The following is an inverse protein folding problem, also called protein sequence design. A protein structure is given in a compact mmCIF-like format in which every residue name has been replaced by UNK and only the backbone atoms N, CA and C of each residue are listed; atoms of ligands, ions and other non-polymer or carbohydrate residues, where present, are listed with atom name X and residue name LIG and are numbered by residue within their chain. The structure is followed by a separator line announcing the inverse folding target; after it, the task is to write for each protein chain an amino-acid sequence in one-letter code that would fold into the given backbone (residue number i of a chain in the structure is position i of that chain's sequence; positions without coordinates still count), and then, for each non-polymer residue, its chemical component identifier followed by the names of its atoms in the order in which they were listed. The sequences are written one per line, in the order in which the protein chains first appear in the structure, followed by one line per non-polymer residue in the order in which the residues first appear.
data_IF_389580525430
#
_entry.id   IF_389580525430
#
_cell.length_a   1.000
_cell.length_b   1.000
_cell.length_c   1.000
_cell.angle_alpha   90.00
_cell.angle_beta   90.00
_cell.angle_gamma   90.00
#
_symmetry.space_group_name_H-M   'P 1'
#
loop_
_entity.id
_entity.type
_entity.pdbx_description
1 polymer ?
#
# COMPACT_ATOMS: atom_id res chain seq x y z
N UNK A 1 21.55 43.80 -17.41
CA UNK A 1 20.81 42.72 -18.00
C UNK A 1 21.21 41.21 -18.28
N UNK A 2 20.75 40.45 -17.22
CA UNK A 2 20.14 39.18 -17.22
C UNK A 2 20.09 38.36 -19.07
N UNK A 3 20.36 36.80 -18.50
CA UNK A 3 20.46 36.25 -17.57
C UNK A 3 20.25 34.89 -18.43
N UNK A 4 21.04 34.07 -17.47
CA UNK A 4 20.55 32.62 -18.14
C UNK A 4 20.49 31.67 -16.61
N UNK A 5 19.43 31.74 -16.67
CA UNK A 5 18.46 30.83 -15.84
C UNK A 5 19.26 29.71 -16.23
N UNK A 6 19.80 28.64 -15.95
CA UNK A 6 20.00 26.97 -16.17
C UNK A 6 18.25 26.39 -15.67
N UNK A 7 17.72 26.39 -16.92
CA UNK A 7 16.32 25.50 -16.20
C UNK A 7 16.72 23.91 -16.50
N UNK A 8 17.51 23.52 -15.67
CA UNK A 8 17.45 22.18 -15.66
C UNK A 8 16.22 21.70 -15.10
N UNK A 9 14.96 21.47 -16.26
CA UNK A 9 13.98 20.41 -16.03
C UNK A 9 14.69 19.28 -15.16
N UNK A 10 14.95 19.21 -13.78
CA UNK A 10 14.92 17.85 -13.31
C UNK A 10 13.62 17.17 -13.09
N UNK A 11 13.75 16.47 -13.94
CA UNK A 11 12.71 15.34 -13.86
C UNK A 11 12.56 15.03 -12.65
N UNK A 12 11.16 15.32 -12.07
CA UNK A 12 10.99 15.31 -10.59
C UNK A 12 10.13 13.84 -10.28
N UNK A 13 10.01 13.18 -11.30
CA UNK A 13 9.77 11.46 -11.51
C UNK A 13 10.66 10.67 -10.79
N UNK A 14 12.00 10.96 -10.35
CA UNK A 14 12.67 10.36 -9.45
C UNK A 14 12.90 10.93 -7.83
N UNK A 15 12.90 10.61 -6.78
CA UNK A 15 14.07 11.36 -5.80
C UNK A 15 12.62 11.28 -4.11
N UNK A 16 11.01 10.73 -4.29
CA UNK A 16 10.90 10.91 -3.45
C UNK A 16 10.53 9.22 -2.52
N UNK A 17 10.57 8.06 -3.13
CA UNK A 17 11.09 6.84 -2.43
C UNK A 17 12.40 6.68 -1.63
N UNK A 18 13.43 7.50 -1.89
CA UNK A 18 14.60 6.92 -1.25
C UNK A 18 14.97 7.56 -0.07
N UNK A 19 14.37 8.33 0.49
CA UNK A 19 14.30 8.61 2.10
C UNK A 19 12.52 8.04 2.72
N UNK A 20 11.94 7.09 2.12
CA UNK A 20 10.75 6.35 2.62
C UNK A 20 11.26 5.10 3.28
N UNK A 21 12.99 4.77 2.61
CA UNK A 21 13.34 3.21 3.16
C UNK A 21 14.77 3.14 2.55
N UNK A 22 15.49 1.74 3.28
CA UNK A 22 16.55 1.73 1.73
C UNK A 22 16.00 1.11 0.51
N UNK A 23 16.61 1.35 -0.46
CA UNK A 23 16.76 0.52 -1.21
C UNK A 23 16.41 -0.83 -1.37
N UNK A 24 15.57 -1.42 -1.51
CA UNK A 24 15.36 -2.99 -1.59
C UNK A 24 14.62 -3.39 -0.08
N UNK A 25 13.96 -2.43 0.33
CA UNK A 25 12.85 -2.96 1.72
C UNK A 25 11.44 -2.98 1.40
N UNK A 26 11.16 -2.02 0.39
CA UNK A 26 9.81 -1.86 -0.38
C UNK A 26 9.61 -2.99 -1.16
N UNK A 27 8.47 -4.18 -0.54
CA UNK A 27 7.98 -5.14 -1.67
C UNK A 27 6.98 -4.53 -2.05
N UNK A 28 6.12 -4.10 -1.80
CA UNK A 28 5.08 -3.36 -2.38
C UNK A 28 4.01 -2.02 -1.95
N UNK A 29 3.87 -1.03 -2.75
CA UNK A 29 3.23 0.04 -2.02
C UNK A 29 2.01 0.16 -3.04
N UNK A 30 0.88 1.36 -2.11
CA UNK A 30 -0.39 1.30 -3.03
C UNK A 30 -0.62 3.01 -2.29
N UNK A 31 -1.15 3.72 -2.95
CA UNK A 31 -2.12 4.69 -3.10
C UNK A 31 -3.20 4.87 -2.58
N UNK A 32 -4.19 5.61 -2.08
CA UNK A 32 -5.69 5.70 -1.33
C UNK A 32 -5.96 6.47 -0.86
N UNK A 33 -7.38 6.62 -0.36
CA UNK A 33 -8.08 6.98 0.78
C UNK A 33 -8.45 6.42 1.58
N UNK A 34 -7.40 5.56 2.27
CA UNK A 34 -7.45 4.88 3.60
C UNK A 34 -7.66 5.00 5.11
N UNK A 35 -7.86 6.33 5.09
CA UNK A 35 -7.70 6.95 6.69
C UNK A 35 -9.12 8.35 6.12
N UNK A 36 -8.70 9.13 5.10
CA UNK A 36 -9.47 9.88 5.70
C UNK A 36 -9.95 10.12 3.93
N UNK A 37 -11.10 10.40 3.39
CA UNK A 37 -11.65 10.65 2.14
C UNK A 37 -11.07 11.97 1.54
N UNK A 38 -10.08 12.61 2.31
CA UNK A 38 -10.22 14.22 1.46
C UNK A 38 -8.25 13.84 1.88
N UNK A 39 -7.87 12.94 1.90
CA UNK A 39 -6.04 12.78 2.58
C UNK A 39 -5.52 11.27 1.43
N UNK A 40 -4.93 12.17 0.25
CA UNK A 40 -4.30 10.58 -0.50
C UNK A 40 -3.75 10.03 0.64
N UNK A 41 -3.23 8.79 0.95
CA UNK A 41 -2.15 7.94 1.42
C UNK A 41 -1.51 7.40 0.87
N UNK A 42 -0.22 7.34 0.87
CA UNK A 42 0.92 5.88 0.36
C UNK A 42 1.06 5.09 1.90
N UNK A 43 0.84 3.75 1.38
CA UNK A 43 1.19 2.57 1.89
C UNK A 43 2.33 1.66 1.85
N UNK A 44 3.53 2.00 2.27
CA UNK A 44 4.38 0.92 1.90
C UNK A 44 4.50 -0.15 2.91
N UNK A 45 4.56 -1.54 2.06
CA UNK A 45 4.90 -2.36 2.42
C UNK A 45 6.43 -2.93 2.59
N UNK A 46 6.87 -3.18 3.78
CA UNK A 46 8.81 -3.46 3.86
C UNK A 46 8.41 -4.60 4.96
N UNK A 47 7.95 -6.09 4.52
CA UNK A 47 8.51 -6.90 5.09
C UNK A 47 7.05 -7.35 5.99
N UNK A 48 7.23 -7.00 6.97
CA UNK A 48 6.60 -7.45 7.94
C UNK A 48 5.88 -5.92 8.63
N UNK A 49 6.25 -4.95 8.24
CA UNK A 49 5.71 -3.58 8.34
C UNK A 49 4.84 -2.97 7.19
N UNK A 50 3.83 -2.59 7.62
CA UNK A 50 3.43 -0.84 6.71
C UNK A 50 3.59 0.04 7.15
N UNK A 51 4.45 1.14 6.18
CA UNK A 51 4.39 2.32 6.53
C UNK A 51 3.31 3.02 5.86
N UNK A 52 3.36 4.40 6.92
CA UNK A 52 2.05 4.92 6.10
C UNK A 52 2.38 6.11 5.95
N UNK A 53 2.18 7.10 5.04
CA UNK A 53 2.45 8.35 5.24
C UNK A 53 1.08 9.40 4.33
N UNK A 54 0.64 10.33 4.70
CA UNK A 54 -0.17 11.09 4.35
C UNK A 54 0.58 12.37 3.24
N UNK A 55 -0.36 12.66 2.04
CA UNK A 55 0.13 13.53 0.73
C UNK A 55 -0.52 14.89 1.75
N UNK A 56 1.07 15.73 1.88
CA UNK A 56 0.50 17.36 2.39
C UNK A 56 0.88 18.25 0.80
N UNK A 57 -0.39 18.49 0.28
CA UNK A 57 -0.48 19.10 -0.82
C UNK A 57 0.11 20.62 -0.78
N UNK A 58 0.29 21.08 0.48
CA UNK A 58 0.97 22.24 0.75
C UNK A 58 2.11 22.61 1.08
N UNK A 59 2.93 21.67 0.95
CA UNK A 59 4.15 21.25 1.27
C UNK A 59 4.93 20.54 -0.02
N UNK A 60 3.82 20.39 -0.74
CA UNK A 60 4.72 19.52 -2.03
C UNK A 60 5.09 18.13 -1.37
N UNK A 61 4.89 17.34 -0.17
CA UNK A 61 5.39 16.25 0.77
C UNK A 61 4.64 14.90 0.56
N UNK A 62 4.85 14.20 1.39
CA UNK A 62 4.25 13.16 2.27
C UNK A 62 4.99 12.96 3.50
N UNK A 63 4.37 13.26 4.17
CA UNK A 63 4.50 13.16 5.69
C UNK A 63 4.59 11.88 6.19
N UNK A 64 5.55 11.64 7.44
CA UNK A 64 5.13 10.10 7.74
C UNK A 64 4.06 10.16 8.95
N UNK A 65 2.98 9.36 9.19
CA UNK A 65 1.80 8.96 10.13
C UNK A 65 2.07 7.50 10.91
N UNK A 66 2.84 6.79 10.52
CA UNK A 66 2.73 5.20 11.42
C UNK A 66 3.50 4.41 10.87
N UNK A 67 4.16 3.57 11.32
CA UNK A 67 4.02 2.00 11.54
C UNK A 67 3.39 1.05 12.14
N UNK A 68 2.75 0.63 11.06
CA UNK A 68 1.75 -0.61 11.51
C UNK A 68 2.76 -1.89 11.63
N UNK A 69 3.21 -2.58 12.52
CA UNK A 69 3.32 -4.33 12.75
C UNK A 69 2.13 -5.15 11.58
N UNK A 70 2.87 -5.73 10.96
CA UNK A 70 2.24 -7.08 10.44
C UNK A 70 2.86 -8.71 10.64
N UNK A 71 2.45 -9.10 11.36
CA UNK A 71 2.93 -10.49 11.66
C UNK A 71 3.49 -11.57 10.95
N UNK A 72 3.14 -11.40 9.34
CA UNK A 72 3.43 -11.89 8.20
C UNK A 72 4.03 -11.18 7.47
N UNK A 73 5.00 -11.51 6.72
CA UNK A 73 6.10 -10.93 5.58
C UNK A 73 4.82 -10.62 4.61
N UNK A 74 4.33 -9.56 3.76
CA UNK A 74 3.59 -9.09 2.97
C UNK A 74 4.18 -9.03 1.53
N UNK A 75 3.23 -10.05 0.35
CA UNK A 75 3.84 -10.45 -0.62
C UNK A 75 3.62 -9.08 -1.64
N UNK A 76 2.23 -8.69 -1.50
CA UNK A 76 1.71 -7.40 -2.10
C UNK A 76 0.42 -6.67 -1.61
N UNK A 77 0.09 -5.42 -1.53
CA UNK A 77 -0.89 -4.64 -1.31
C UNK A 77 -1.43 -4.45 -2.55
N UNK A 78 -2.91 -4.49 -2.23
CA UNK A 78 -4.09 -3.83 -3.70
C UNK A 78 -5.15 -2.84 -2.71
N UNK A 79 -4.96 -1.96 -3.55
CA UNK A 79 -6.31 -0.56 -3.10
C UNK A 79 -7.40 -1.43 -3.46
N UNK A 80 -8.73 -1.25 -3.09
CA UNK A 80 -9.83 -1.32 -3.49
C UNK A 80 -10.89 -0.12 -3.13
N UNK A 81 -10.77 0.77 -4.12
CA UNK A 81 -11.36 1.99 -4.18
C UNK A 81 -13.11 2.12 -3.91
N UNK A 82 -13.39 2.65 -2.98
CA UNK A 82 -14.85 2.61 -2.52
C UNK A 82 -15.67 4.18 -3.05
N UNK A 83 -16.75 3.94 -3.85
CA UNK A 83 -17.37 5.27 -3.98
C UNK A 83 -17.85 6.24 -2.64
N UNK A 84 -18.30 5.52 -1.57
CA UNK A 84 -19.26 6.57 -0.53
C UNK A 84 -18.08 6.14 0.96
N UNK A 85 -17.46 5.49 0.90
CA UNK A 85 -16.61 5.16 1.67
C UNK A 85 -15.08 5.27 1.92
N UNK A 86 -14.22 4.57 2.90
CA UNK A 86 -12.76 4.68 2.90
C UNK A 86 -12.47 3.53 1.72
N UNK A 87 -11.33 3.91 1.28
CA UNK A 87 -10.87 2.48 0.39
C UNK A 87 -10.43 1.52 1.40
N UNK A 88 -10.42 0.18 1.07
CA UNK A 88 -10.12 -1.00 1.57
C UNK A 88 -8.54 -1.45 0.78
N UNK A 89 -8.02 -1.64 1.95
CA UNK A 89 -6.92 -2.20 1.91
C UNK A 89 -6.65 -3.66 1.35
N UNK A 90 -6.41 -4.51 0.31
CA UNK A 90 -6.14 -5.72 0.55
C UNK A 90 -5.23 -6.38 0.25
N UNK A 91 -4.77 -6.91 1.66
CA UNK A 91 -3.24 -7.02 1.94
C UNK A 91 -2.90 -9.41 1.67
N UNK A 92 -1.43 -9.17 0.69
CA UNK A 92 -1.48 -10.80 0.57
C UNK A 92 -0.06 -10.61 1.28
N UNK A 93 -0.07 -12.50 1.96
CA UNK A 93 0.64 -12.75 2.43
C UNK A 93 1.72 -13.59 1.80
N UNK A 94 3.22 -13.11 1.90
CA UNK A 94 3.92 -15.23 1.52
C UNK A 94 3.61 -16.46 1.44
N UNK A 95 2.52 -16.21 2.59
CA UNK A 95 1.63 -17.59 2.83
C UNK A 95 0.70 -18.22 1.88
N UNK A 96 0.41 -17.12 1.43
CA UNK A 96 -0.97 -17.21 0.43
C UNK A 96 -2.23 -16.90 1.12
N UNK A 97 -1.86 -16.21 2.64
CA UNK A 97 -3.11 -15.96 3.32
C UNK A 97 -3.52 -14.35 2.85
N UNK A 98 -4.22 -14.08 2.59
CA UNK A 98 -5.16 -12.52 2.53
C UNK A 98 -6.17 -12.15 3.20
N UNK A 99 -5.89 -10.72 3.43
CA UNK A 99 -6.69 -10.13 4.34
C UNK A 99 -7.61 -9.38 3.75
N UNK A 100 -8.68 -8.88 3.76
CA UNK A 100 -9.48 -7.39 3.06
C UNK A 100 -9.92 -6.65 4.33
N UNK A 101 -9.01 -5.66 4.50
CA UNK A 101 -8.79 -4.64 5.44
C UNK A 101 -10.05 -3.35 5.06
N UNK A 102 -10.32 -2.32 6.49
CA UNK A 102 -11.01 -1.51 5.87
C UNK A 102 -10.10 -0.54 7.30
N UNK A 103 -9.90 0.83 6.97
CA UNK A 103 -9.79 1.79 8.50
C UNK A 103 -11.50 2.14 9.07
N UNK A 104 -11.00 1.42 10.50
CA UNK A 104 -12.09 2.13 11.32
C UNK A 104 -11.78 3.13 12.42
N UNK A 105 -11.90 4.07 12.84
CA UNK A 105 -11.69 5.13 13.69
C UNK A 105 -9.74 5.21 14.12
N UNK A 106 -9.84 3.74 14.66
CA UNK A 106 -8.35 4.26 15.12
C UNK A 106 -6.98 2.40 14.51
N UNK A 107 -8.06 2.12 14.11
CA UNK A 107 -7.32 0.54 13.25
C UNK A 107 -7.96 -0.01 12.21
N UNK A 108 -6.98 -0.54 11.15
CA UNK A 108 -7.38 -1.57 10.15
C UNK A 108 -8.36 -2.76 10.83
N UNK A 109 -10.08 -2.53 10.54
CA UNK A 109 -10.85 -3.37 10.54
C UNK A 109 -10.83 -4.85 9.29
N UNK A 110 -10.87 -5.97 9.49
CA UNK A 110 -10.80 -7.01 8.58
C UNK A 110 -12.00 -7.07 8.57
N UNK A 111 -12.90 -7.24 7.47
CA UNK A 111 -13.72 -7.32 6.48
C UNK A 111 -14.02 -8.33 6.29
N UNK A 112 -12.45 -9.50 5.34
CA UNK A 112 -12.44 -10.76 4.98
C UNK A 112 -11.48 -11.23 4.81
N UNK A 113 -11.20 -12.43 5.30
CA UNK A 113 -10.32 -13.09 5.11
C UNK A 113 -9.63 -14.70 4.51
N UNK A 114 -8.78 -15.20 3.68
CA UNK A 114 -8.91 -16.33 3.42
C UNK A 114 -7.73 -16.72 2.98
N UNK A 115 -7.62 -18.00 1.93
CA UNK A 115 -5.96 -18.43 2.03
C UNK A 115 -6.42 -19.06 0.88
N UNK A 116 -5.39 -18.46 -0.33
CA UNK A 116 -5.42 -19.13 -2.11
C UNK A 116 -4.86 -20.36 -1.94
N UNK A 117 -3.85 -20.62 -0.84
CA UNK A 117 -3.63 -22.09 -0.77
C UNK A 117 -4.60 -23.28 -0.41
N UNK A 118 -5.63 -22.73 0.69
CA UNK A 118 -6.66 -23.64 0.69
C UNK A 118 -7.67 -23.46 -0.20
N UNK A 119 -7.92 -22.71 -0.56
CA UNK A 119 -9.14 -22.45 -1.90
C UNK A 119 -8.82 -23.53 -3.00
N UNK A 120 -7.44 -23.30 -3.45
CA UNK A 120 -6.51 -24.17 -5.13
C UNK A 120 -6.61 -25.21 -4.62
N UNK A 121 -6.56 -25.92 -3.04
CA UNK A 121 -6.70 -27.51 -3.02
C UNK A 121 -7.58 -29.02 -3.41
N UNK A 122 -8.61 -27.91 -3.70
CA UNK A 122 -9.69 -28.57 -3.98
C UNK A 122 -9.67 -28.70 -5.54
N UNK A 123 -9.32 -27.88 -6.41
CA UNK A 123 -8.58 -27.87 -7.55
C UNK A 123 -7.97 -28.67 -8.07
N UNK A 124 -6.72 -28.91 -7.38
CA UNK A 124 -5.81 -29.66 -7.40
C UNK A 124 -6.09 -31.11 -7.19
N UNK A 125 -6.96 -31.60 -6.86
CA UNK A 125 -7.17 -32.92 -6.20
C UNK A 125 -8.50 -33.16 -7.52
N UNK A 126 -9.22 -32.51 -7.94
CA UNK A 126 -10.04 -33.22 -8.90
C UNK A 126 -10.15 -32.12 -9.99
N UNK A 127 -9.06 -32.48 -10.92
CA UNK A 127 -8.83 -31.39 -11.97
C UNK A 127 -9.97 -31.68 -13.44
N UNK A 128 -10.76 -32.92 -13.35
CA UNK A 128 -11.26 -33.07 -14.26
C UNK A 128 -13.01 -32.80 -14.05
N UNK A 129 -13.45 -32.08 -13.79
CA UNK A 129 -14.58 -31.97 -13.15
C UNK A 129 -15.20 -30.38 -13.88
N UNK A 130 -14.15 -29.63 -15.04
CA UNK A 130 -14.50 -28.50 -15.90
C UNK A 130 -15.00 -28.98 -17.02
#
# INVERSE_FOLDING_TARGET
MTGYKSGSDERKDCFYLETLSIPGEINSMVVGRFFDRNVETIVLAKSTFLSIFHNNETDDSFDFVDHISVYKEVYCLCASVQPHSLDCLFVLSIGGEWLFLQWNKSRFFPLATGSLLKSIQPLLKTPEQR
#
